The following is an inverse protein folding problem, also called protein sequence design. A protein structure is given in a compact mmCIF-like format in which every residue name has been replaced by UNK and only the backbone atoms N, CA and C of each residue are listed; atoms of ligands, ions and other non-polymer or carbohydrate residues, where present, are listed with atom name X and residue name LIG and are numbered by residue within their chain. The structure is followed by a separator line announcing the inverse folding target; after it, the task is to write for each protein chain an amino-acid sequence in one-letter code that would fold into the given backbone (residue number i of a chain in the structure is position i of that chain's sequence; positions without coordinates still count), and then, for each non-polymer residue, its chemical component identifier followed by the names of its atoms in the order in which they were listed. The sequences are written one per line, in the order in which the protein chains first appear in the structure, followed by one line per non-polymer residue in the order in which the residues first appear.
data_IF_620682735682
#
_entry.id   IF_620682735682
#
_cell.length_a   1.000
_cell.length_b   1.000
_cell.length_c   1.000
_cell.angle_alpha   90.00
_cell.angle_beta   90.00
_cell.angle_gamma   90.00
#
_symmetry.space_group_name_H-M   'P 1'
#
loop_
_entity.id
_entity.type
_entity.pdbx_description
1 polymer ?
#
# COMPACT_ATOMS: atom_id res chain seq x y z
N UNK A 1 25.85 -9.42 13.43
CA UNK A 1 25.20 -8.64 12.18
C UNK A 1 24.62 -7.14 13.07
N UNK A 2 25.18 -6.28 11.95
CA UNK A 2 24.59 -4.89 12.60
C UNK A 2 23.34 -4.75 12.34
N UNK A 3 22.39 -4.19 13.40
CA UNK A 3 21.11 -3.83 13.99
C UNK A 3 20.37 -3.01 12.80
N UNK A 4 18.97 -3.25 12.13
CA UNK A 4 18.84 -2.52 11.20
C UNK A 4 18.63 -0.75 11.62
N UNK A 5 18.93 0.09 10.56
CA UNK A 5 18.35 1.35 10.90
C UNK A 5 16.92 1.99 10.39
N UNK A 6 16.18 3.02 10.69
CA UNK A 6 15.21 3.38 9.66
C UNK A 6 15.89 5.08 8.50
N UNK A 7 15.28 4.76 7.62
CA UNK A 7 15.21 6.12 6.40
C UNK A 7 13.96 6.67 6.40
N UNK A 8 13.84 7.96 7.38
CA UNK A 8 12.47 8.25 7.30
C UNK A 8 13.37 9.73 5.66
N UNK A 9 11.74 10.22 5.70
CA UNK A 9 11.53 11.37 4.61
C UNK A 9 11.97 12.51 5.54
N UNK A 10 13.07 13.73 5.06
CA UNK A 10 13.30 14.72 5.84
C UNK A 10 12.37 15.90 5.75
N UNK A 11 11.72 17.16 6.23
CA UNK A 11 10.87 17.66 6.15
C UNK A 11 11.55 18.94 4.38
N UNK A 12 10.68 19.27 3.74
CA UNK A 12 11.39 20.11 2.84
C UNK A 12 11.95 21.30 3.02
N UNK A 13 11.78 22.07 4.12
CA UNK A 13 12.12 23.36 4.45
C UNK A 13 12.99 23.21 5.48
N UNK A 14 13.74 22.22 5.83
CA UNK A 14 14.38 21.62 7.40
C UNK A 14 14.92 20.44 7.16
N UNK A 15 16.05 20.55 6.16
CA UNK A 15 16.61 19.09 6.03
C UNK A 15 16.66 18.06 6.38
N UNK A 16 17.41 18.96 7.83
CA UNK A 16 17.95 17.55 8.72
C UNK A 16 16.56 17.24 10.22
N UNK A 17 15.47 17.20 10.15
CA UNK A 17 14.88 17.08 10.53
C UNK A 17 13.66 16.28 9.64
N UNK A 18 13.29 14.95 10.75
CA UNK A 18 11.87 14.34 10.07
C UNK A 18 11.30 14.91 9.38
N UNK A 19 10.55 14.90 8.61
CA UNK A 19 8.86 15.27 8.05
C UNK A 19 8.18 15.27 9.22
N UNK A 20 7.80 16.50 9.60
CA UNK A 20 6.31 16.47 10.82
C UNK A 20 5.63 15.32 11.00
N UNK A 21 4.70 14.76 9.67
CA UNK A 21 4.28 13.69 9.88
C UNK A 21 4.81 12.31 10.46
N UNK A 22 6.21 12.18 10.43
CA UNK A 22 6.83 10.97 10.87
C UNK A 22 7.63 11.46 12.11
N UNK A 23 7.79 12.59 12.43
CA UNK A 23 8.33 12.95 13.53
C UNK A 23 8.50 12.25 14.82
N UNK A 24 7.80 11.78 15.20
CA UNK A 24 6.66 11.37 16.91
C UNK A 24 7.67 9.84 16.09
N UNK A 25 7.26 8.54 15.13
CA UNK A 25 7.89 7.32 14.66
C UNK A 25 9.44 7.52 14.71
N UNK A 26 9.81 8.64 13.79
CA UNK A 26 12.04 9.08 13.81
C UNK A 26 11.77 8.63 15.52
N UNK A 27 10.77 9.72 16.48
CA UNK A 27 11.45 9.64 17.96
C UNK A 27 11.01 8.42 18.67
N UNK A 28 10.42 7.59 18.18
CA UNK A 28 10.21 6.33 18.44
C UNK A 28 11.31 5.10 18.52
N UNK A 29 11.41 5.36 17.53
CA UNK A 29 12.51 4.50 16.86
C UNK A 29 13.69 5.06 17.35
N UNK A 30 14.07 6.06 17.56
CA UNK A 30 15.53 6.59 18.66
C UNK A 30 15.33 6.07 19.93
N UNK A 31 14.66 6.38 20.55
CA UNK A 31 13.82 5.57 21.96
C UNK A 31 14.53 4.00 21.81
N UNK A 32 13.87 3.44 21.02
CA UNK A 32 13.85 1.79 20.60
C UNK A 32 15.38 1.30 20.34
N UNK A 33 16.15 2.88 20.35
CA UNK A 33 17.89 2.28 20.36
C UNK A 33 18.04 2.13 18.49
N UNK A 34 16.88 2.40 17.82
CA UNK A 34 17.43 2.66 16.20
C UNK A 34 18.43 3.61 15.54
N UNK A 35 19.52 3.42 14.89
CA UNK A 35 19.48 4.31 13.83
C UNK A 35 18.81 4.90 13.23
N UNK A 36 18.66 6.47 12.86
CA UNK A 36 17.49 6.99 12.13
C UNK A 36 18.62 7.96 10.83
N UNK A 37 18.41 7.46 10.09
CA UNK A 37 19.04 8.20 8.76
C UNK A 37 17.57 9.23 8.28
N UNK A 38 17.98 10.50 7.50
CA UNK A 38 16.96 11.11 6.45
C UNK A 38 17.54 10.90 5.22
N UNK A 39 16.16 10.93 4.25
CA UNK A 39 16.35 10.99 2.94
C UNK A 39 15.50 12.21 2.55
N UNK A 40 15.95 12.70 1.11
CA UNK A 40 15.00 13.72 0.62
C UNK A 40 14.19 13.19 -0.22
N UNK A 41 12.95 12.88 -0.14
CA UNK A 41 11.78 12.53 -0.36
C UNK A 41 11.40 13.27 -1.91
N UNK A 42 11.41 14.43 -1.74
CA UNK A 42 10.95 15.38 -3.23
C UNK A 42 11.90 15.32 -3.93
N UNK A 43 13.60 15.21 -3.87
CA UNK A 43 14.65 15.09 -4.80
C UNK A 43 14.55 13.64 -5.28
N UNK A 44 14.24 12.55 -4.45
CA UNK A 44 13.80 11.20 -5.33
C UNK A 44 12.32 10.86 -6.15
N UNK A 45 11.56 11.77 -6.20
CA UNK A 45 10.10 11.79 -6.74
C UNK A 45 10.45 12.85 -7.79
N UNK A 46 11.43 13.87 -7.84
CA UNK A 46 12.19 14.90 -8.92
C UNK A 46 13.40 13.90 -9.64
N UNK A 47 13.76 12.73 -9.59
CA UNK A 47 14.32 11.76 -10.02
C UNK A 47 15.89 11.78 -10.50
N UNK A 48 16.28 12.10 -9.43
CA UNK A 48 17.42 12.49 -8.14
C UNK A 48 17.90 11.73 -7.35
N UNK A 49 17.80 10.44 -7.51
CA UNK A 49 18.27 9.37 -6.28
C UNK A 49 19.51 9.96 -5.07
N UNK A 50 20.33 10.09 -6.38
CA UNK A 50 21.65 10.88 -5.67
C UNK A 50 21.50 11.86 -4.70
N UNK A 51 20.87 12.90 -5.07
CA UNK A 51 20.37 13.60 -4.04
C UNK A 51 19.57 13.44 -2.67
N UNK A 52 19.01 12.69 -3.20
CA UNK A 52 17.78 12.04 -2.31
C UNK A 52 18.64 11.34 -0.94
N UNK A 53 19.40 10.37 -1.25
CA UNK A 53 20.35 9.56 -0.27
C UNK A 53 21.71 10.20 0.21
N UNK A 54 22.32 11.75 0.08
CA UNK A 54 23.40 12.37 -0.03
C UNK A 54 23.73 12.24 1.22
N UNK A 55 22.89 12.35 2.36
CA UNK A 55 22.93 12.20 4.33
C UNK A 55 23.48 10.68 4.15
N UNK A 56 22.79 9.81 3.83
CA UNK A 56 23.15 8.60 4.33
C UNK A 56 24.43 7.85 4.46
N UNK A 57 25.07 7.91 5.52
CA UNK A 57 26.38 7.40 5.88
C UNK A 57 26.99 5.93 4.80
N UNK A 58 28.05 6.28 3.62
CA UNK A 58 28.43 5.07 3.09
C UNK A 58 28.80 3.95 4.72
N UNK A 59 28.58 2.63 3.51
CA UNK A 59 28.87 1.38 4.22
C UNK A 59 28.09 1.15 5.42
N UNK A 60 26.59 1.65 5.37
CA UNK A 60 25.87 1.37 6.45
C UNK A 60 24.43 0.99 6.33
N UNK A 61 24.34 0.43 7.30
CA UNK A 61 22.29 -0.62 6.96
C UNK A 61 22.66 -1.77 7.54
N UNK A 62 22.15 -2.96 7.40
CA UNK A 62 21.28 -2.79 6.48
C UNK A 62 19.64 -1.63 7.03
N UNK A 63 18.69 -1.18 6.60
CA UNK A 63 17.43 -0.29 6.57
C UNK A 63 16.05 -0.79 6.28
N UNK A 64 14.89 -0.37 7.19
CA UNK A 64 13.65 -0.17 7.04
C UNK A 64 13.39 1.23 6.47
N UNK A 65 12.74 1.44 5.40
CA UNK A 65 12.25 2.85 4.70
C UNK A 65 11.04 3.15 5.57
N UNK A 66 10.78 4.18 6.20
CA UNK A 66 9.48 4.50 6.52
C UNK A 66 9.37 6.02 6.20
N UNK A 67 7.75 6.29 5.44
CA UNK A 67 7.58 7.53 5.02
C UNK A 67 6.71 7.54 4.08
N UNK A 68 6.91 8.87 3.38
CA UNK A 68 6.05 8.73 2.27
C UNK A 68 5.85 7.63 1.05
N UNK A 69 5.19 7.12 0.40
CA UNK A 69 4.38 6.39 -0.98
C UNK A 69 5.78 6.88 -1.68
N UNK A 70 6.31 6.09 -2.45
CA UNK A 70 6.84 6.10 -3.40
C UNK A 70 6.76 5.14 -4.61
N UNK A 71 6.23 5.74 -5.92
CA UNK A 71 6.21 5.53 -7.19
C UNK A 71 7.05 3.75 -6.95
N UNK A 72 7.01 2.82 -7.37
CA UNK A 72 7.57 1.49 -7.60
C UNK A 72 9.35 1.96 -8.47
N UNK A 73 9.02 2.53 -9.49
CA UNK A 73 10.16 2.92 -10.47
C UNK A 73 10.85 3.73 -9.40
N UNK A 74 10.30 4.64 -8.63
CA UNK A 74 11.49 5.40 -7.75
C UNK A 74 11.71 4.65 -7.07
N UNK A 75 11.31 3.47 -6.12
CA UNK A 75 12.30 2.79 -5.19
C UNK A 75 12.54 2.07 -5.72
N UNK A 76 12.76 1.45 -7.10
CA UNK A 76 14.04 0.77 -7.54
C UNK A 76 15.08 1.79 -7.51
N UNK A 77 15.28 3.21 -8.14
CA UNK A 77 16.12 4.24 -7.90
C UNK A 77 16.68 4.28 -6.78
N UNK A 78 16.08 4.60 -5.61
CA UNK A 78 16.50 4.56 -4.32
C UNK A 78 16.96 3.16 -3.82
N UNK A 79 16.56 2.41 -4.21
CA UNK A 79 17.19 1.12 -3.72
C UNK A 79 18.95 1.09 -4.66
N UNK A 80 18.95 0.72 -5.62
CA UNK A 80 20.48 1.29 -6.62
C UNK A 80 21.15 2.32 -5.68
N UNK A 81 20.88 3.52 -5.45
CA UNK A 81 21.34 4.37 -5.15
C UNK A 81 22.16 4.07 -3.44
N UNK A 82 21.07 3.62 -2.75
CA UNK A 82 21.36 2.92 -1.64
C UNK A 82 22.14 2.16 -1.65
N UNK A 83 22.62 0.88 -2.67
CA UNK A 83 23.63 0.12 -3.50
C UNK A 83 24.73 0.59 -3.61
N UNK A 84 24.91 1.90 -4.42
CA UNK A 84 26.28 2.47 -4.54
C UNK A 84 27.16 3.64 -3.49
N UNK A 85 26.21 3.26 -1.96
CA UNK A 85 26.46 3.57 -1.20
C UNK A 85 27.23 3.02 -0.20
N UNK A 86 26.87 1.70 -0.82
CA UNK A 86 27.68 0.24 -0.04
C UNK A 86 26.32 -0.06 1.36
N UNK A 87 25.03 0.58 1.33
CA UNK A 87 24.08 0.59 1.96
C UNK A 87 23.01 -0.33 0.76
N UNK A 88 22.27 -1.19 2.25
CA UNK A 88 20.93 -2.04 1.66
C UNK A 88 19.22 -1.74 2.52
N UNK A 89 18.54 -1.90 1.54
CA UNK A 89 17.24 -1.84 2.06
C UNK A 89 16.68 -3.02 2.68
N UNK A 90 15.98 -3.75 3.20
CA UNK A 90 15.35 -4.56 4.22
C UNK A 90 14.43 -5.39 3.39
N UNK A 91 13.10 -4.49 2.23
CA UNK A 91 12.39 -4.37 1.55
C UNK A 91 13.09 -4.16 0.19
N UNK A 92 13.48 -5.30 -0.89
CA UNK A 92 13.33 -4.64 -1.85
C UNK A 92 12.87 -4.30 -2.52
N UNK A 93 13.07 -4.02 -3.86
CA UNK A 93 11.85 -2.87 -4.42
C UNK A 93 10.59 -4.07 -5.58
N UNK A 94 11.55 -5.58 -5.48
CA UNK A 94 10.34 -6.31 -5.86
C UNK A 94 9.32 -6.36 -4.97
N UNK A 95 10.01 -6.78 -3.70
CA UNK A 95 9.14 -7.02 -2.52
C UNK A 95 8.12 -5.89 -2.28
N UNK A 96 8.89 -4.52 -2.22
CA UNK A 96 7.70 -3.40 -2.09
C UNK A 96 6.77 -3.33 -3.28
N UNK A 97 7.04 -3.27 -4.09
CA UNK A 97 6.17 -3.43 -5.79
C UNK A 97 4.93 -4.77 -5.58
N UNK A 98 5.92 -5.76 -5.30
CA UNK A 98 4.71 -7.07 -5.10
C UNK A 98 3.93 -7.26 -3.63
N UNK A 99 3.82 -6.25 -2.84
CA UNK A 99 2.85 -5.93 -1.59
C UNK A 99 1.84 -4.53 -1.76
N UNK A 100 2.41 -3.63 -2.42
CA UNK A 100 1.98 -2.36 -2.87
C UNK A 100 0.99 -2.62 -3.96
N UNK A 101 0.53 -3.28 -5.11
CA UNK A 101 0.00 -3.45 -6.14
C UNK A 101 -0.84 -4.42 -5.78
N UNK A 102 -2.03 -4.13 -6.74
CA UNK A 102 -2.74 -5.38 -6.03
C UNK A 102 -2.55 -6.65 -7.19
N UNK A 103 -2.11 -6.08 -8.35
CA UNK A 103 -1.82 -7.61 -8.92
C UNK A 103 -0.75 -8.86 -8.23
N UNK A 104 0.50 -7.67 -7.43
CA UNK A 104 1.61 -8.39 -7.10
C UNK A 104 0.81 -9.50 -5.60
N UNK A 105 -0.53 -9.07 -5.13
CA UNK A 105 -0.27 -9.85 -3.65
C UNK A 105 -1.47 -10.54 -3.70
N UNK A 106 -2.24 -10.45 -5.29
CA UNK A 106 -3.71 -11.18 -5.38
C UNK A 106 -3.84 -12.48 -4.83
N UNK A 107 -2.77 -13.34 -5.69
CA UNK A 107 -2.96 -14.71 -5.96
C UNK A 107 -3.07 -15.53 -4.84
N UNK A 108 -2.37 -14.33 -4.06
CA UNK A 108 -1.79 -15.13 -2.47
C UNK A 108 -3.05 -15.30 -1.21
N UNK A 109 -4.10 -14.12 -1.67
CA UNK A 109 -5.05 -13.64 -0.76
C UNK A 109 -6.58 -14.21 -1.58
N UNK A 110 -6.12 -14.91 -3.15
CA UNK A 110 -7.89 -14.59 -3.15
C UNK A 110 -8.90 -15.33 -2.58
N UNK A 111 -8.59 -16.67 -0.97
CA UNK A 111 -9.74 -16.48 -1.08
C UNK A 111 -10.40 -16.41 0.52
N UNK A 112 -9.68 -15.01 0.66
CA UNK A 112 -9.71 -13.94 1.69
C UNK A 112 -10.26 -12.60 0.89
N UNK A 113 -10.20 -11.80 0.05
CA UNK A 113 -10.43 -10.73 -0.28
C UNK A 113 -11.55 -11.24 -1.66
N UNK A 114 -12.32 -9.63 -2.39
CA UNK A 114 -13.04 -9.41 -2.84
C UNK A 114 -12.38 -10.05 -4.33
N UNK A 115 -13.37 -10.78 -5.33
CA UNK A 115 -12.63 -11.09 -6.68
C UNK A 115 -12.68 -9.89 -7.39
N UNK A 116 -11.63 -9.97 -8.00
CA UNK A 116 -10.74 -9.16 -8.95
C UNK A 116 -10.20 -9.16 -9.96
N UNK A 117 -10.40 -8.46 -11.11
CA UNK A 117 -9.64 -8.54 -12.84
C UNK A 117 -8.74 -7.01 -12.82
N UNK A 118 -7.80 -7.18 -13.57
CA UNK A 118 -7.47 -6.04 -13.96
C UNK A 118 -6.69 -6.24 -15.43
N UNK A 119 -6.41 -4.98 -15.83
CA UNK A 119 -5.85 -4.37 -17.10
C UNK A 119 -4.68 -3.46 -16.84
N UNK A 120 -3.60 -3.72 -17.42
CA UNK A 120 -2.29 -2.93 -17.22
C UNK A 120 -2.57 -1.75 -18.50
N UNK A 121 -2.32 -0.44 -17.84
CA UNK A 121 -2.80 0.77 -18.56
C UNK A 121 -1.82 1.89 -17.88
N UNK A 122 -0.87 2.25 -18.66
CA UNK A 122 -0.05 3.81 -18.59
C UNK A 122 -0.87 4.99 -18.39
N UNK A 123 -0.43 6.19 -17.89
CA UNK A 123 -0.71 7.65 -18.03
C UNK A 123 -0.83 7.68 -19.27
N UNK A 124 -2.14 8.44 -19.96
CA UNK A 124 -1.78 9.20 -21.31
C UNK A 124 -1.70 7.97 -22.49
N UNK A 125 -1.73 6.49 -22.01
CA UNK A 125 -2.51 5.52 -23.33
C UNK A 125 -4.07 5.92 -23.47
N UNK A 126 -4.09 5.81 -24.74
CA UNK A 126 -6.06 5.47 -25.23
C UNK A 126 -6.68 4.71 -24.18
N UNK A 127 -7.79 5.22 -23.79
CA UNK A 127 -8.57 4.51 -23.61
C UNK A 127 -9.02 3.24 -23.82
N UNK A 128 -9.26 2.56 -23.62
CA UNK A 128 -9.96 0.82 -24.02
C UNK A 128 -11.14 0.55 -24.61
N UNK A 129 -11.65 0.19 -25.51
CA UNK A 129 -12.78 0.13 -26.05
C UNK A 129 -14.22 -0.64 -24.93
N UNK A 130 -15.21 -0.29 -24.77
CA UNK A 130 -15.90 -0.39 -23.92
C UNK A 130 -16.30 -2.11 -23.91
N UNK A 131 -15.83 -2.84 -25.20
CA UNK A 131 -15.78 -4.47 -24.63
C UNK A 131 -14.92 -4.61 -23.89
N UNK A 132 -13.61 -4.35 -24.14
CA UNK A 132 -12.84 -4.48 -23.11
C UNK A 132 -12.62 -4.64 -21.68
N UNK A 133 -13.87 -3.41 -21.07
CA UNK A 133 -14.02 -3.44 -19.93
C UNK A 133 -15.13 -4.85 -19.41
N UNK A 134 -15.83 -5.11 -20.21
CA UNK A 134 -17.21 -6.03 -20.32
C UNK A 134 -16.46 -7.44 -20.12
N UNK A 135 -15.43 -7.77 -21.30
CA UNK A 135 -14.19 -8.94 -21.12
C UNK A 135 -13.71 -8.71 -19.76
N UNK A 136 -13.17 -7.89 -19.23
CA UNK A 136 -12.49 -7.80 -17.68
C UNK A 136 -13.85 -8.16 -17.03
N UNK A 137 -14.95 -7.48 -16.56
CA UNK A 137 -15.98 -7.72 -15.59
C UNK A 137 -16.17 -9.45 -15.88
N UNK A 138 -16.54 -9.96 -16.84
CA UNK A 138 -16.64 -11.18 -17.65
C UNK A 138 -15.59 -12.14 -16.33
N UNK A 139 -14.30 -11.84 -16.11
CA UNK A 139 -13.16 -13.19 -15.69
C UNK A 139 -13.87 -12.92 -13.88
N UNK A 140 -14.72 -11.74 -13.61
CA UNK A 140 -15.28 -11.99 -12.21
C UNK A 140 -16.30 -13.17 -12.25
N UNK A 141 -16.36 -13.50 -13.16
CA UNK A 141 -17.55 -15.10 -13.38
C UNK A 141 -18.66 -14.52 -13.93
N UNK A 142 -19.66 -15.21 -14.11
CA UNK A 142 -20.68 -15.43 -15.64
C UNK A 142 -21.86 -14.22 -14.76
N UNK A 143 -22.21 -13.71 -13.42
CA UNK A 143 -22.73 -12.95 -12.91
C UNK A 143 -22.08 -12.20 -11.82
N UNK A 144 -21.26 -11.04 -12.58
CA UNK A 144 -20.50 -10.38 -11.13
C UNK A 144 -20.96 -9.61 -10.30
N UNK A 145 -22.19 -9.14 -10.43
CA UNK A 145 -23.34 -8.22 -9.91
C UNK A 145 -22.48 -6.61 -10.05
N UNK A 146 -22.62 -5.95 -9.02
CA UNK A 146 -21.81 -4.99 -8.66
C UNK A 146 -20.18 -4.87 -8.31
N UNK A 147 -19.88 -3.95 -8.57
CA UNK A 147 -18.14 -3.47 -8.37
C UNK A 147 -17.91 -2.67 -8.44
N UNK A 148 -16.75 -2.19 -8.16
CA UNK A 148 -15.83 -0.52 -7.79
C UNK A 148 -14.95 -0.63 -8.70
N UNK A 149 -14.46 0.58 -9.53
CA UNK A 149 -13.46 0.67 -10.45
C UNK A 149 -12.62 1.24 -9.22
N UNK A 150 -10.98 0.47 -9.37
CA UNK A 150 -10.08 1.60 -8.67
C UNK A 150 -8.59 1.17 -9.65
N UNK A 151 -6.99 1.38 -9.35
CA UNK A 151 -6.32 1.69 -9.85
C UNK A 151 -5.34 0.25 -9.03
N UNK A 152 -4.44 -0.49 -9.78
CA UNK A 152 -3.30 -0.84 -8.57
C UNK A 152 -3.25 -0.78 -7.10
N UNK A 153 -3.38 0.35 -6.69
CA UNK A 153 -3.38 1.16 -5.69
C UNK A 153 -4.30 1.71 -4.81
N UNK A 154 -4.99 2.95 -5.41
CA UNK A 154 -5.96 3.73 -4.90
C UNK A 154 -7.40 3.49 -5.51
N UNK A 155 -8.09 3.62 -4.88
CA UNK A 155 -9.55 4.15 -5.36
C UNK A 155 -10.01 5.44 -5.25
N UNK A 156 -11.81 5.86 -6.08
CA UNK A 156 -11.31 6.94 -5.91
C UNK A 156 -13.07 7.17 -5.16
N UNK A 157 -13.08 6.75 -4.06
CA UNK A 157 -14.18 6.41 -3.16
C UNK A 157 -15.25 8.06 -2.78
N UNK A 158 -14.40 9.02 -2.75
CA UNK A 158 -14.69 10.29 -2.67
C UNK A 158 -15.41 10.50 -4.28
N UNK A 159 -15.45 9.82 -4.95
CA UNK A 159 -16.04 10.12 -6.02
C UNK A 159 -16.97 8.91 -6.49
N UNK A 160 -17.91 8.14 -5.22
CA UNK A 160 -18.42 7.03 -5.24
C UNK A 160 -19.58 6.73 -6.61
N UNK A 161 -20.28 7.18 -6.61
CA UNK A 161 -21.12 7.13 -8.10
C UNK A 161 -20.59 7.68 -9.41
N UNK A 162 -19.41 8.51 -9.51
CA UNK A 162 -19.00 8.94 -10.80
C UNK A 162 -17.72 8.29 -11.39
N UNK A 163 -16.95 7.81 -10.62
CA UNK A 163 -15.58 7.48 -10.63
C UNK A 163 -14.84 5.71 -9.82
N UNK A 164 -16.30 5.31 -9.00
CA UNK A 164 -15.83 4.33 -8.38
C UNK A 164 -16.69 2.74 -8.27
N UNK A 165 -17.97 2.89 -8.09
CA UNK A 165 -19.18 2.43 -8.19
C UNK A 165 -19.90 1.92 -9.51
N UNK A 166 -19.90 1.24 -9.58
CA UNK A 166 -20.57 0.05 -10.52
C UNK A 166 -21.59 -0.86 -9.93
N UNK A 167 -23.25 -0.66 -10.28
CA UNK A 167 -24.41 -0.94 -10.06
C UNK A 167 -23.88 -2.29 -10.32
N UNK A 168 -24.17 -3.02 -11.42
CA UNK A 168 -24.10 -3.50 -12.44
C UNK A 168 -23.27 -3.79 -13.20
N UNK A 169 -21.79 -4.61 -13.40
CA UNK A 169 -20.51 -5.01 -14.48
C UNK A 169 -21.15 -5.12 -15.41
N UNK A 170 -22.31 -5.58 -16.07
CA UNK A 170 -23.13 -6.63 -17.49
C UNK A 170 -23.51 -5.19 -17.82
N UNK A 171 -23.92 -4.20 -17.42
CA UNK A 171 -23.82 -3.02 -17.81
C UNK A 171 -22.88 -1.98 -18.42
N UNK A 172 -22.50 -2.84 -19.80
CA UNK A 172 -21.19 -1.91 -20.41
C UNK A 172 -21.17 -0.70 -20.85
N UNK A 173 -22.29 0.23 -20.78
CA UNK A 173 -22.67 1.37 -21.10
C UNK A 173 -22.17 2.36 -19.59
N UNK A 174 -22.82 1.75 -18.51
CA UNK A 174 -22.23 2.26 -17.45
C UNK A 174 -20.88 2.30 -16.71
N UNK A 175 -20.64 0.61 -17.37
CA UNK A 175 -19.22 0.25 -16.80
C UNK A 175 -17.87 1.34 -17.50
N UNK A 176 -18.10 1.30 -19.24
CA UNK A 176 -17.38 1.89 -19.58
C UNK A 176 -17.35 3.87 -19.19
N UNK A 177 -18.79 4.36 -18.69
CA UNK A 177 -18.67 5.31 -18.02
C UNK A 177 -17.56 6.08 -16.79
N UNK A 178 -17.85 5.02 -15.79
CA UNK A 178 -17.60 5.12 -14.77
C UNK A 178 -15.99 4.80 -14.64
N UNK A 179 -15.12 3.83 -15.66
CA UNK A 179 -14.03 3.28 -15.72
C UNK A 179 -13.27 4.87 -16.83
N UNK A 180 -14.13 5.51 -17.55
CA UNK A 180 -13.84 6.73 -18.09
C UNK A 180 -13.53 7.81 -17.10
N UNK A 181 -14.41 8.11 -16.44
CA UNK A 181 -14.23 9.13 -15.39
C UNK A 181 -13.48 8.95 -14.34
N UNK A 182 -13.06 7.54 -14.02
CA UNK A 182 -11.84 7.15 -13.09
C UNK A 182 -10.72 7.70 -13.76
N UNK A 183 -10.22 7.34 -14.95
CA UNK A 183 -9.09 7.35 -15.86
C UNK A 183 -8.68 8.91 -15.99
N UNK A 184 -9.87 9.33 -16.34
CA UNK A 184 -9.60 11.30 -16.29
C UNK A 184 -9.37 12.06 -14.98
N UNK A 185 -10.12 11.27 -14.08
CA UNK A 185 -9.65 11.79 -12.43
C UNK A 185 -8.19 11.77 -11.67
N UNK A 186 -8.06 10.40 -12.24
CA UNK A 186 -6.31 9.88 -12.82
C UNK A 186 -5.56 10.53 -12.75
N UNK A 187 -5.99 11.07 -14.34
CA UNK A 187 -4.47 11.64 -15.34
C UNK A 187 -3.12 10.44 -15.01
N UNK A 188 -2.39 11.33 -14.44
CA UNK A 188 -0.75 11.19 -15.07
C UNK A 188 -0.94 10.48 -13.72
N UNK A 189 -1.20 10.50 -12.37
CA UNK A 189 -1.48 9.49 -11.20
C UNK A 189 -1.76 8.39 -10.97
N UNK A 190 -2.33 7.92 -12.44
CA UNK A 190 -2.76 6.22 -12.64
C UNK A 190 -2.03 5.55 -12.01
N UNK A 191 -2.05 4.53 -11.22
CA UNK A 191 -0.86 3.49 -10.78
C UNK A 191 -1.14 2.20 -11.54
N UNK A 192 -0.34 2.30 -12.88
CA UNK A 192 -0.08 0.78 -12.97
C UNK A 192 -1.29 0.30 -13.74
N UNK A 193 -2.63 0.95 -13.95
CA UNK A 193 -3.73 0.02 -14.93
C UNK A 193 -5.27 -0.17 -13.76
N UNK A 194 -6.22 -0.35 -14.41
CA UNK A 194 -7.55 -0.36 -13.84
C UNK A 194 -7.79 -1.86 -13.42
N UNK A 195 -8.35 -1.71 -12.00
CA UNK A 195 -8.99 -2.91 -11.62
C UNK A 195 -10.57 -3.21 -11.16
N UNK A 196 -11.33 -3.81 -12.04
CA UNK A 196 -12.59 -4.34 -11.50
C UNK A 196 -12.57 -5.13 -10.31
N UNK A 197 -13.02 -4.74 -9.39
CA UNK A 197 -13.45 -5.88 -8.32
C UNK A 197 -14.89 -5.73 -7.58
N UNK A 198 -15.13 -7.42 -7.22
CA UNK A 198 -16.53 -7.44 -7.06
C UNK A 198 -16.39 -7.04 -5.60
N UNK A 199 -17.98 -6.09 -5.65
CA UNK A 199 -18.53 -5.43 -4.63
C UNK A 199 -19.09 -6.44 -3.08
N UNK A 200 -18.09 -6.24 -2.21
CA UNK A 200 -18.81 -6.63 -0.72
C UNK A 200 -19.48 -5.83 -0.08
N UNK A 201 -20.69 -6.05 0.55
CA UNK A 201 -21.09 -4.95 1.34
C UNK A 201 -20.50 -5.26 2.88
N UNK A 202 -20.21 -4.51 3.34
CA UNK A 202 -19.34 -4.33 4.69
C UNK A 202 -20.09 -3.52 5.98
N UNK A 203 -19.52 -3.85 6.95
CA UNK A 203 -20.35 -3.24 8.33
C UNK A 203 -19.56 -1.94 8.37
N UNK A 204 -20.22 -0.67 8.40
CA UNK A 204 -19.85 0.59 8.69
C UNK A 204 -18.64 0.58 9.64
N UNK A 205 -17.87 0.99 9.87
CA UNK A 205 -16.71 1.26 10.91
C UNK A 205 -15.85 -0.48 11.50
N UNK A 206 -16.32 -1.79 10.73
CA UNK A 206 -15.55 -2.77 10.86
C UNK A 206 -14.66 -2.81 10.02
N UNK A 207 -13.60 -1.83 10.06
CA UNK A 207 -12.21 -1.92 9.40
C UNK A 207 -11.22 -1.96 10.61
N UNK A 208 -10.16 -2.67 10.26
CA UNK A 208 -8.67 -2.75 10.99
C UNK A 208 -7.91 -2.87 10.04
N UNK A 209 -7.28 -2.13 10.44
CA UNK A 209 -5.45 -2.18 9.82
C UNK A 209 -4.74 -3.52 11.17
N UNK A 210 -3.98 -4.17 9.88
CA UNK A 210 -3.26 -5.33 10.92
C UNK A 210 -1.81 -5.24 10.03
N UNK A 211 -0.66 -5.00 11.22
CA UNK A 211 0.76 -4.90 10.94
C UNK A 211 1.26 -6.73 10.75
N UNK A 212 1.94 -6.61 9.82
CA UNK A 212 3.00 -8.09 9.51
C UNK A 212 3.93 -8.09 9.81
N UNK A 213 4.78 -8.33 10.37
CA UNK A 213 6.35 -9.12 10.47
C UNK A 213 6.73 -10.37 10.15
N UNK A 214 7.35 -10.42 8.89
CA UNK A 214 8.10 -11.80 8.69
C UNK A 214 6.62 -13.17 9.12
N UNK A 215 5.53 -12.64 8.30
CA UNK A 215 4.57 -13.38 8.31
C UNK A 215 3.42 -13.53 9.81
N UNK A 216 3.80 -12.92 11.23
CA UNK A 216 3.28 -12.91 12.33
C UNK A 216 2.87 -11.42 12.20
N UNK A 217 1.01 -11.13 12.91
CA UNK A 217 0.63 -9.63 13.83
C UNK A 217 1.68 -9.88 14.53
N UNK A 218 1.54 -8.15 14.40
CA UNK A 218 2.46 -7.68 15.29
C UNK A 218 1.82 -6.46 15.89
N UNK A 219 0.93 -6.21 15.21
CA UNK A 219 -0.27 -5.23 15.77
C UNK A 219 -1.08 -4.96 15.17
N UNK A 220 -2.20 -4.44 15.70
CA UNK A 220 -3.55 -4.44 15.31
C UNK A 220 -3.93 -2.77 15.35
N UNK A 221 -4.58 -1.99 14.53
CA UNK A 221 -4.75 -0.95 15.16
C UNK A 221 -5.79 -0.66 14.42
N UNK A 222 -6.70 0.41 14.56
CA UNK A 222 -7.83 1.25 13.89
C UNK A 222 -7.61 1.73 12.76
N UNK A 223 -8.43 1.58 11.66
CA UNK A 223 -8.23 2.05 10.26
C UNK A 223 -8.09 3.77 10.41
N UNK A 224 -7.17 4.44 9.72
CA UNK A 224 -6.92 5.76 9.52
C UNK A 224 -7.87 6.75 9.24
N UNK A 225 -9.35 6.09 8.49
CA UNK A 225 -9.98 6.48 8.09
C UNK A 225 -11.24 6.43 9.29
N UNK A 226 -11.12 5.56 9.59
CA UNK A 226 -12.37 5.13 11.08
C UNK A 226 -12.14 5.11 12.18
N UNK A 227 -11.22 6.11 12.71
CA UNK A 227 -10.34 6.13 14.32
C UNK A 227 -11.62 6.03 15.41
N UNK A 228 -10.93 5.28 16.52
CA UNK A 228 -11.78 5.23 17.58
C UNK A 228 -12.75 3.95 17.33
N UNK A 229 -12.32 3.11 16.33
CA UNK A 229 -13.29 2.05 16.38
C UNK A 229 -12.25 1.04 16.01
N UNK A 230 -12.02 -0.16 17.00
CA UNK A 230 -10.60 -1.14 17.09
C UNK A 230 -11.80 -2.50 17.09
N UNK A 231 -11.91 -2.94 15.73
CA UNK A 231 -12.56 -4.69 15.76
C UNK A 231 -11.58 -5.53 15.83
N UNK A 232 -12.10 -6.80 16.11
CA UNK A 232 -10.88 -7.93 16.65
C UNK A 232 -10.84 -8.59 15.36
N UNK A 233 -10.17 -8.30 14.01
CA UNK A 233 -10.39 -9.19 13.02
C UNK A 233 -10.03 -10.70 13.46
N UNK A 234 -10.52 -11.91 12.75
CA UNK A 234 -9.82 -12.76 12.37
C UNK A 234 -8.63 -12.88 11.39
N UNK A 235 -7.63 -13.77 12.27
CA UNK A 235 -6.38 -13.69 11.24
C UNK A 235 -5.71 -14.67 10.63
N UNK A 236 -6.17 -16.24 10.90
CA UNK A 236 -5.26 -17.43 11.07
C UNK A 236 -5.35 -17.48 9.09
N UNK A 237 -6.69 -17.57 8.56
CA UNK A 237 -6.28 -17.53 6.74
C UNK A 237 -5.99 -16.13 6.26
N UNK A 238 -5.47 -14.92 6.74
CA UNK A 238 -5.24 -14.20 6.71
C UNK A 238 -3.70 -14.13 6.81
N UNK A 239 -3.13 -15.00 7.92
CA UNK A 239 -1.78 -15.01 7.93
C UNK A 239 -0.94 -15.96 7.46
N UNK A 240 -1.63 -16.59 6.51
CA UNK A 240 -1.82 -17.78 5.63
C UNK A 240 -1.06 -17.27 4.67
N UNK A 241 -1.93 -16.52 3.78
CA UNK A 241 -1.80 -15.63 2.85
C UNK A 241 -1.00 -14.57 2.98
N UNK A 242 -0.64 -14.24 4.07
CA UNK A 242 0.43 -13.17 4.14
C UNK A 242 2.22 -14.18 4.04
N UNK A 243 2.03 -15.47 4.83
CA UNK A 243 2.94 -15.88 4.66
C UNK A 243 3.31 -16.21 3.40
N UNK A 244 2.32 -16.61 2.10
CA UNK A 244 2.42 -17.27 1.32
C UNK A 244 3.09 -16.10 -0.06
N UNK A 245 2.83 -14.65 0.94
CA UNK A 245 3.28 -13.27 -0.37
C UNK A 245 4.71 -13.30 0.42
N UNK A 246 5.16 -14.18 0.99
CA UNK A 246 6.64 -13.54 1.27
C UNK A 246 7.69 -12.13 1.33
N UNK A 247 6.64 -11.35 2.06
CA UNK A 247 6.99 -10.24 1.49
C UNK A 247 6.80 -10.07 3.26
N UNK A 248 7.94 -9.27 4.17
CA UNK A 248 8.60 -8.95 5.39
C UNK A 248 8.05 -8.16 6.03
N UNK A 249 7.41 -6.51 5.45
CA UNK A 249 6.58 -6.16 6.73
C UNK A 249 5.60 -5.41 5.57
N UNK A 250 4.29 -6.41 6.29
CA UNK A 250 3.46 -5.60 5.17
C UNK A 250 2.31 -5.29 6.36
N UNK A 251 0.86 -4.80 5.71
CA UNK A 251 -0.52 -4.24 6.32
C UNK A 251 -1.24 -5.06 5.38
N UNK A 252 -2.11 -5.08 6.26
CA UNK A 252 -3.48 -5.68 5.62
C UNK A 252 -4.68 -4.70 6.28
N UNK A 253 -5.14 -4.26 5.59
CA UNK A 253 -6.95 -3.26 5.64
C UNK A 253 -7.68 -4.32 5.47
N UNK A 254 -8.52 -4.64 7.12
CA UNK A 254 -9.09 -5.85 6.56
C UNK A 254 -10.24 -4.90 6.92
N UNK A 255 -11.93 -5.62 6.34
CA UNK A 255 -12.87 -5.33 6.30
C UNK A 255 -13.93 -6.69 6.70
N UNK A 256 -15.11 -5.95 7.88
CA UNK A 256 -15.97 -7.12 8.62
C UNK A 256 -16.96 -7.08 7.41
N UNK A 257 -17.70 -8.20 6.49
CA UNK A 257 -18.85 -8.07 5.91
C UNK A 257 -19.67 -8.08 6.55
N UNK A 258 -21.38 -8.20 6.50
CA UNK A 258 -22.49 -8.10 6.90
C UNK A 258 -22.50 -9.48 7.23
N UNK A 259 -22.08 -10.61 6.64
CA UNK A 259 -22.31 -11.77 7.25
C UNK A 259 -21.49 -12.47 7.74
N UNK A 260 -20.52 -11.80 8.89
CA UNK A 260 -20.17 -11.75 9.60
C UNK A 260 -18.64 -12.25 9.58
N UNK A 261 -18.04 -12.48 7.50
CA UNK A 261 -16.72 -12.92 7.64
C UNK A 261 -15.88 -11.36 7.83
N UNK A 262 -14.26 -12.02 7.82
CA UNK A 262 -13.21 -10.71 7.74
C UNK A 262 -12.45 -11.26 6.59
N UNK A 263 -12.61 -10.13 5.11
CA UNK A 263 -12.26 -9.69 4.37
C UNK A 263 -10.91 -8.77 4.20
N UNK A 264 -9.96 -9.13 3.32
CA UNK A 264 -8.80 -8.53 2.98
C UNK A 264 -9.11 -7.60 2.10
N UNK A 265 -9.67 -5.86 2.25
CA UNK A 265 -9.51 -4.58 1.35
C UNK A 265 -8.63 -4.07 0.73
N UNK A 266 -7.53 -4.38 1.61
CA UNK A 266 -6.30 -3.84 0.69
C UNK A 266 -4.83 -4.22 1.40
N UNK A 267 -3.88 -4.87 0.72
CA UNK A 267 -2.59 -5.07 1.33
C UNK A 267 -1.72 -3.88 1.27
N UNK A 268 -0.78 -3.60 2.06
CA UNK A 268 0.29 -2.97 1.86
C UNK A 268 1.63 -2.80 1.96
N UNK A 269 2.67 -1.95 1.42
CA UNK A 269 3.96 -2.21 2.29
C UNK A 269 3.62 -1.40 3.43
N UNK A 270 4.50 -1.95 4.17
CA UNK A 270 3.99 -1.45 5.65
C UNK A 270 4.86 -0.10 6.01
N UNK A 271 6.32 -0.06 5.68
CA UNK A 271 6.57 1.21 4.98
C UNK A 271 6.04 2.54 4.84
N UNK A 272 5.24 2.22 4.03
CA UNK A 272 4.31 3.53 3.68
C UNK A 272 2.51 3.85 3.58
N UNK A 273 2.72 2.76 5.37
CA UNK A 273 1.13 2.45 5.27
C UNK A 273 1.17 3.43 6.89
N UNK A 274 0.44 4.61 7.02
CA UNK A 274 0.22 4.96 7.67
C UNK A 274 -0.69 4.44 9.22
N UNK A 275 0.02 4.81 10.20
CA UNK A 275 -0.52 4.86 11.66
C UNK A 275 -1.39 5.58 12.22
N UNK A 276 -2.34 5.49 13.00
CA UNK A 276 -3.40 6.49 14.01
C UNK A 276 -2.85 7.23 14.11
N UNK A 277 -2.89 8.21 14.35
CA UNK A 277 -2.43 9.76 14.70
C UNK A 277 -1.72 9.90 16.30
N UNK A 278 -2.83 9.12 17.32
CA UNK A 278 -2.48 8.96 18.46
C UNK A 278 -1.24 7.91 18.73
N UNK A 279 -0.87 7.01 17.61
CA UNK A 279 0.11 6.12 17.66
C UNK A 279 1.44 6.53 16.79
N UNK A 280 2.59 6.28 18.03
CA UNK A 280 3.97 6.49 17.71
C UNK A 280 4.41 5.42 17.11
N UNK A 281 4.09 3.94 17.34
CA UNK A 281 4.37 2.99 16.70
C UNK A 281 5.93 2.31 17.67
N UNK A 282 5.85 2.91 18.80
CA UNK A 282 6.82 2.30 19.74
C UNK A 282 6.85 0.86 19.73
N UNK A 283 5.90 0.00 20.43
CA UNK A 283 5.87 -1.49 20.28
C UNK A 283 6.34 -1.81 18.60
N UNK A 284 6.08 -1.49 17.76
CA UNK A 284 6.58 -1.65 16.43
C UNK A 284 7.87 -1.38 16.02
N UNK A 285 8.45 -0.35 16.66
CA UNK A 285 10.28 -0.44 16.12
C UNK A 285 10.55 -1.54 16.96
N UNK A 286 10.29 -1.18 18.38
CA UNK A 286 11.14 -2.62 18.80
C UNK A 286 11.28 -4.12 18.09
N UNK A 287 10.24 -4.55 18.03
CA UNK A 287 9.64 -5.28 16.71
C UNK A 287 10.63 -5.12 15.76
N UNK A 288 10.69 -4.84 14.79
CA UNK A 288 11.30 -4.63 13.91
C UNK A 288 12.83 -4.48 13.74
N UNK A 289 13.10 -3.95 15.24
CA UNK A 289 14.48 -4.02 15.10
C UNK A 289 15.02 -5.20 15.69
N UNK A 290 14.24 -6.30 16.14
CA UNK A 290 14.49 -7.53 16.23
C UNK A 290 14.29 -8.53 15.06
N UNK A 291 14.17 -8.35 14.22
CA UNK A 291 13.93 -9.18 13.14
C UNK A 291 14.85 -9.83 12.07
#
# INVERSE_FOLDING_TARGET
MTPPGFLFCCDPLRPRHPDSEFAQEASAAGRAGARTVLIDHDALLAGDPEAAVSRVPRDSGPYWYRGWMIPPLRYAELERALAARGCSLLTDSTAYRTAHELPGWYEAFTAVTPRSSWRALSPGEPVPDPSEWSDLAGDLGPAPGPGIVKDFVKSRKHEWHEACFVPELTDTERLAGVVGRFLELQGDFLAGGVVLRAYEPFVPGGEARVWWLDGRAVRVTAHPDTPGLLPVPELDAVGEAVRALGCRWVTTDMALREDGAWRVVEVGDAQVSGLPADDDGEGLFEALLGA
#
